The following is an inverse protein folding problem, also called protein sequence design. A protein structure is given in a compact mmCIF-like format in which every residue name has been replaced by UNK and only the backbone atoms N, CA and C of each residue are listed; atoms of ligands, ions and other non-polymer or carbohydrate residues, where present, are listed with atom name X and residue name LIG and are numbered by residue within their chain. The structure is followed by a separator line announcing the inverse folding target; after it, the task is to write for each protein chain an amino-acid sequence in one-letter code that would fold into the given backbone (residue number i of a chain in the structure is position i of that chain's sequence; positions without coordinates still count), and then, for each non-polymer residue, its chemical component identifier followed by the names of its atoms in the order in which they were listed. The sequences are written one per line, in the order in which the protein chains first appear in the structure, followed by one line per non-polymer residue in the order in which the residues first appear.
data_IF_939207132543
#
_entry.id   IF_939207132543
#
_cell.length_a   1.000
_cell.length_b   1.000
_cell.length_c   1.000
_cell.angle_alpha   90.00
_cell.angle_beta   90.00
_cell.angle_gamma   90.00
#
_symmetry.space_group_name_H-M   'P 1'
#
loop_
_entity.id
_entity.type
_entity.pdbx_description
1 polymer ?
#
# COMPACT_ATOMS: atom_id res chain seq x y z
N UNK A 1 -8.04 -13.71 -1.82
CA UNK A 1 -8.21 -11.59 -2.39
C UNK A 1 -7.40 -11.23 -0.96
N UNK A 2 -6.09 -11.22 -0.63
CA UNK A 2 -5.86 -10.67 0.74
C UNK A 2 -4.78 -9.56 0.19
N UNK A 3 -4.92 -8.56 1.62
CA UNK A 3 -4.18 -7.49 1.65
C UNK A 3 -3.95 -7.15 2.86
N UNK A 4 -2.37 -6.61 2.65
CA UNK A 4 -1.93 -6.63 3.92
C UNK A 4 -1.19 -5.34 4.61
N UNK A 5 -2.43 -4.63 5.22
CA UNK A 5 -1.51 -3.26 5.68
C UNK A 5 -2.79 -2.38 6.39
N UNK A 6 -3.14 -1.76 7.40
CA UNK A 6 -4.09 -0.83 8.28
C UNK A 6 -3.13 -0.06 9.05
N UNK A 7 -3.23 1.58 8.39
CA UNK A 7 -3.07 2.42 9.32
C UNK A 7 -4.50 3.19 9.93
N UNK A 8 -3.88 4.10 10.65
CA UNK A 8 -4.46 5.21 11.17
C UNK A 8 -3.94 6.11 10.36
N UNK A 9 -4.98 7.13 9.95
CA UNK A 9 -5.00 8.56 9.14
C UNK A 9 -5.04 9.31 9.88
N UNK A 10 -4.38 10.42 10.51
CA UNK A 10 -4.66 11.98 11.02
C UNK A 10 -4.16 12.90 9.86
N UNK A 11 -5.18 13.45 9.68
CA UNK A 11 -5.26 14.51 8.38
C UNK A 11 -5.44 15.59 9.53
N UNK A 12 -4.54 16.40 9.18
CA UNK A 12 -4.16 18.62 9.67
C UNK A 12 -4.69 18.97 8.99
N UNK A 13 -5.80 19.66 8.74
CA UNK A 13 -5.44 21.11 7.53
C UNK A 13 -5.21 22.08 8.25
N UNK A 14 -4.28 22.35 7.41
CA UNK A 14 -3.60 24.07 7.79
C UNK A 14 -4.04 25.42 6.93
N UNK A 15 -4.20 26.20 7.85
CA UNK A 15 -4.31 27.73 6.83
C UNK A 15 -2.76 28.40 6.97
N UNK A 16 -1.84 28.07 6.23
CA UNK A 16 -0.81 28.52 6.43
C UNK A 16 -0.38 29.88 5.45
N UNK A 17 -1.06 30.20 4.23
CA UNK A 17 -0.92 31.10 3.14
C UNK A 17 0.02 31.40 2.90
N UNK A 18 0.91 29.90 2.48
CA UNK A 18 2.09 29.60 1.92
C UNK A 18 1.81 29.29 0.67
N UNK A 19 2.62 29.57 -0.52
CA UNK A 19 2.37 29.46 -1.97
C UNK A 19 3.51 28.24 -2.19
N UNK A 20 4.14 27.65 -1.30
CA UNK A 20 5.65 26.98 -1.70
C UNK A 20 5.27 25.57 -0.28
N UNK A 21 6.10 24.55 -0.55
CA UNK A 21 6.46 23.77 0.34
C UNK A 21 8.50 24.23 0.93
N UNK A 22 8.33 23.82 2.10
CA UNK A 22 7.48 22.76 3.42
C UNK A 22 6.59 23.50 3.39
N UNK A 23 4.78 23.11 3.93
CA UNK A 23 3.80 23.21 4.74
C UNK A 23 4.15 23.76 6.15
N UNK A 24 5.29 23.08 6.97
CA UNK A 24 5.77 23.48 8.02
C UNK A 24 7.36 23.67 7.90
N UNK A 25 7.86 24.93 8.25
CA UNK A 25 8.90 25.07 8.07
C UNK A 25 9.86 24.58 9.77
N UNK A 26 10.73 24.78 9.79
CA UNK A 26 11.91 24.35 11.10
C UNK A 26 11.59 25.02 12.39
N UNK A 27 11.04 25.12 13.31
CA UNK A 27 11.06 26.07 14.26
C UNK A 27 9.77 26.59 14.45
N UNK A 28 8.99 25.87 12.81
CA UNK A 28 7.14 26.78 13.43
C UNK A 28 6.76 26.54 14.23
N UNK A 29 5.69 27.22 14.20
CA UNK A 29 4.27 27.05 14.75
C UNK A 29 2.96 27.36 13.74
N UNK A 30 2.21 26.14 13.24
CA UNK A 30 0.77 26.84 12.80
C UNK A 30 -0.01 26.28 13.47
N UNK A 31 -1.19 27.28 13.30
CA UNK A 31 -2.51 26.86 13.74
C UNK A 31 -3.08 26.00 12.27
N UNK A 32 -3.91 24.60 12.80
CA UNK A 32 -4.82 23.72 11.91
C UNK A 32 -6.09 24.77 12.40
N UNK A 33 -6.78 24.54 11.02
CA UNK A 33 -8.30 24.48 10.75
C UNK A 33 -9.04 23.30 11.26
N UNK A 34 -8.49 22.31 10.72
CA UNK A 34 -9.51 21.01 10.88
C UNK A 34 -8.46 19.86 11.55
N UNK A 35 -9.09 19.02 12.34
CA UNK A 35 -8.16 17.53 12.51
C UNK A 35 -9.39 16.58 12.22
N UNK A 36 -8.99 15.52 11.32
CA UNK A 36 -9.52 14.21 11.09
C UNK A 36 -8.40 13.15 11.03
N UNK A 37 -9.63 12.26 12.08
CA UNK A 37 -9.04 10.89 12.12
C UNK A 37 -9.65 9.50 11.44
N UNK A 38 -9.31 8.40 11.07
CA UNK A 38 -9.77 7.56 10.36
C UNK A 38 -8.80 6.47 10.19
N UNK A 39 -9.30 5.30 9.76
CA UNK A 39 -8.82 4.30 9.35
C UNK A 39 -7.68 4.36 7.89
N UNK A 40 -6.74 3.88 7.41
CA UNK A 40 -6.11 4.25 6.18
C UNK A 40 -5.20 2.98 6.03
N UNK A 41 -3.97 3.00 5.39
CA UNK A 41 -3.06 2.28 4.62
C UNK A 41 -3.55 1.93 2.95
N UNK A 42 -2.54 1.64 2.07
CA UNK A 42 -3.09 1.22 0.82
C UNK A 42 -3.61 0.37 1.02
N UNK A 43 -3.30 -1.14 1.40
CA UNK A 43 -3.80 -2.32 1.82
C UNK A 43 -5.79 -2.43 2.34
N UNK A 44 -5.61 -1.67 3.23
CA UNK A 44 -7.11 -1.25 3.58
C UNK A 44 -7.76 -1.00 2.70
N UNK A 45 -7.97 0.40 1.98
CA UNK A 45 -8.12 1.03 1.39
C UNK A 45 -8.60 0.00 -0.01
N UNK A 46 -7.31 -0.67 -0.81
CA UNK A 46 -7.67 -1.11 -1.51
C UNK A 46 -8.82 -2.48 -1.28
N UNK A 47 -8.47 -2.61 0.02
CA UNK A 47 -9.34 -4.30 0.58
C UNK A 47 -10.89 -3.61 0.72
N UNK A 48 -10.74 -2.54 1.25
CA UNK A 48 -12.60 -2.05 1.26
C UNK A 48 -13.00 -1.39 -0.05
N UNK A 49 -12.05 -1.31 -0.93
CA UNK A 49 -13.16 -1.08 -2.57
C UNK A 49 -13.23 -2.13 -3.27
N UNK A 50 -12.11 -3.26 -2.80
CA UNK A 50 -12.56 -4.84 -3.62
C UNK A 50 -13.78 -5.03 -2.46
N UNK A 51 -13.87 -5.15 -1.55
CA UNK A 51 -14.97 -5.43 -0.67
C UNK A 51 -16.14 -4.57 -0.60
N UNK A 52 -16.74 -3.67 -1.14
CA UNK A 52 -17.52 -2.97 -1.78
C UNK A 52 -18.08 -2.74 -3.06
N UNK A 53 -16.72 -3.46 -4.00
CA UNK A 53 -17.36 -4.19 -5.21
C UNK A 53 -17.44 -5.63 -5.59
N UNK A 54 -18.29 -6.13 -4.13
CA UNK A 54 -18.68 -7.53 -4.45
C UNK A 54 -17.60 -8.35 -3.93
N UNK A 55 -16.26 -8.08 -3.93
CA UNK A 55 -15.33 -8.99 -3.84
C UNK A 55 -15.38 -9.65 -2.30
N UNK A 56 -14.82 -11.34 -2.09
CA UNK A 56 -14.72 -11.86 -1.29
C UNK A 56 -12.95 -11.46 -0.87
N UNK A 57 -13.25 -10.89 0.34
CA UNK A 57 -11.66 -10.34 0.67
C UNK A 57 -11.64 -10.92 1.93
N UNK A 58 -10.07 -11.27 2.28
CA UNK A 58 -10.09 -11.23 3.70
C UNK A 58 -8.60 -10.68 3.87
N UNK A 59 -9.02 -9.64 5.35
CA UNK A 59 -7.49 -8.90 5.11
C UNK A 59 -6.37 -9.31 6.34
N UNK A 60 -5.23 -9.52 5.83
CA UNK A 60 -4.27 -9.48 6.55
C UNK A 60 -3.63 -8.72 7.73
N UNK A 61 -3.50 -8.40 8.64
CA UNK A 61 -2.64 -7.29 9.05
C UNK A 61 -2.44 -7.60 10.67
N UNK A 62 -1.41 -6.51 11.11
CA UNK A 62 -1.37 -6.47 12.04
C UNK A 62 -1.03 -5.34 13.24
N UNK A 63 -2.06 -5.44 14.39
CA UNK A 63 -2.02 -3.82 14.89
C UNK A 63 -1.43 -3.96 16.84
N UNK A 64 -1.72 -2.89 16.77
CA UNK A 64 -0.90 -2.77 18.14
C UNK A 64 -2.48 -2.81 19.27
N UNK A 65 -1.97 -3.33 20.85
CA UNK A 65 -3.52 -3.05 21.60
C UNK A 65 -3.40 -1.90 21.92
N UNK A 66 -4.11 -0.74 21.26
CA UNK A 66 -4.08 0.91 21.39
C UNK A 66 -5.49 1.17 20.82
N UNK A 67 -5.40 2.92 21.38
CA UNK A 67 -6.80 3.48 20.40
C UNK A 67 -6.82 3.39 19.33
N UNK A 68 -5.38 3.09 18.67
CA UNK A 68 -5.20 3.59 17.27
C UNK A 68 -5.71 1.99 16.46
N UNK A 69 -5.34 0.97 17.02
CA UNK A 69 -5.93 -0.11 16.62
C UNK A 69 -7.36 -0.38 16.74
N UNK A 70 -8.34 0.24 17.77
CA UNK A 70 -9.54 0.46 17.72
C UNK A 70 -10.22 0.81 17.40
N UNK A 71 -9.72 2.37 16.24
CA UNK A 71 -10.46 3.04 14.96
C UNK A 71 -10.10 2.08 13.83
N UNK A 72 -9.10 1.28 13.65
CA UNK A 72 -8.87 0.47 12.84
C UNK A 72 -9.89 -0.38 12.79
N UNK A 73 -10.25 -1.47 13.68
CA UNK A 73 -11.95 -2.62 14.34
C UNK A 73 -12.86 -1.77 13.98
N UNK A 74 -13.00 -0.66 14.41
CA UNK A 74 -14.48 -0.36 13.91
C UNK A 74 -15.00 0.37 12.24
N UNK A 75 -13.37 0.94 11.84
CA UNK A 75 -13.91 0.99 10.38
C UNK A 75 -13.62 -0.09 9.17
N UNK A 76 -13.20 -1.35 10.07
CA UNK A 76 -13.33 -2.79 9.57
C UNK A 76 -15.24 -3.12 9.55
N UNK A 77 -15.63 -2.96 10.77
CA UNK A 77 -16.86 -3.36 11.23
C UNK A 77 -17.95 -2.37 10.21
N UNK A 78 -17.77 -0.79 10.44
CA UNK A 78 -18.94 0.21 9.60
C UNK A 78 -18.68 -0.92 7.78
N UNK A 79 -17.51 -1.60 7.58
CA UNK A 79 -17.98 -1.80 6.16
C UNK A 79 -18.03 -3.36 6.15
N UNK A 80 -18.76 -4.38 7.78
CA UNK A 80 -18.62 -5.53 7.37
C UNK A 80 -17.35 -6.81 6.90
N UNK A 81 -16.35 -5.77 6.90
CA UNK A 81 -15.25 -6.74 6.91
C UNK A 81 -14.72 -7.81 7.67
N UNK A 82 -14.50 -8.96 7.07
CA UNK A 82 -13.90 -10.05 8.13
C UNK A 82 -12.73 -10.16 8.97
N UNK A 83 -12.72 -9.83 10.28
CA UNK A 83 -11.40 -10.17 11.29
C UNK A 83 -10.45 -11.32 11.49
N UNK A 84 -10.47 -11.87 10.63
CA UNK A 84 -10.28 -13.66 10.82
C UNK A 84 -8.50 -13.82 10.95
N UNK A 85 -7.71 -12.70 10.11
CA UNK A 85 -6.76 -12.55 10.05
C UNK A 85 -5.89 -11.33 10.35
N UNK A 86 -6.65 -10.70 11.61
CA UNK A 86 -6.19 -9.75 12.24
C UNK A 86 -5.07 -10.23 13.36
N UNK A 87 -3.80 -10.03 13.52
CA UNK A 87 -2.65 -10.26 14.66
C UNK A 87 -2.31 -8.80 15.27
N UNK A 88 -2.18 -8.91 16.38
CA UNK A 88 -1.84 -8.03 17.57
C UNK A 88 -0.29 -8.06 18.05
N UNK A 89 0.50 -6.82 17.82
CA UNK A 89 1.44 -6.75 19.42
C UNK A 89 1.36 -6.32 20.55
N UNK A 90 2.29 -6.69 21.21
CA UNK A 90 2.04 -6.31 22.63
C UNK A 90 2.80 -5.87 22.66
N UNK A 91 4.20 -4.96 21.89
CA UNK A 91 5.25 -4.26 21.85
C UNK A 91 5.13 -3.15 20.98
N UNK A 92 4.85 -3.22 20.36
CA UNK A 92 4.47 -2.08 19.20
C UNK A 92 3.06 -1.76 18.97
N UNK A 93 2.85 -0.52 18.56
CA UNK A 93 1.72 0.24 18.53
C UNK A 93 1.61 0.24 17.10
N UNK A 94 -0.12 0.74 16.97
CA UNK A 94 -0.46 0.53 15.25
C UNK A 94 0.08 1.42 14.65
N UNK A 95 0.58 1.35 13.13
CA UNK A 95 1.13 2.40 12.17
C UNK A 95 0.03 3.45 12.17
N UNK A 96 0.56 4.72 11.95
CA UNK A 96 0.08 6.21 12.02
C UNK A 96 0.98 6.31 10.45
N UNK A 97 -0.23 7.56 9.97
CA UNK A 97 0.28 8.58 8.68
C UNK A 97 0.01 9.67 9.35
N UNK A 98 0.59 10.86 9.52
CA UNK A 98 0.15 11.98 9.96
C UNK A 98 0.46 12.69 8.60
N UNK A 99 -0.73 13.28 8.02
CA UNK A 99 -1.20 13.91 7.13
C UNK A 99 -1.08 15.83 7.50
N UNK A 100 -0.21 16.25 6.77
CA UNK A 100 -0.54 17.67 6.79
C UNK A 100 -0.99 18.30 5.51
N UNK A 101 -1.97 19.05 5.73
CA UNK A 101 -2.92 19.55 4.26
C UNK A 101 -3.39 20.83 4.04
N UNK A 102 -2.20 21.72 3.11
CA UNK A 102 -2.34 22.85 2.94
C UNK A 102 -3.75 23.44 2.16
N UNK A 103 -4.73 23.83 3.04
CA UNK A 103 -6.09 23.81 1.98
C UNK A 103 -5.58 24.89 1.00
N UNK A 104 -4.67 25.83 0.72
CA UNK A 104 -4.50 26.84 -0.25
C UNK A 104 -3.38 26.66 -1.26
N UNK A 105 -2.41 26.14 -1.14
CA UNK A 105 -1.47 25.31 -1.52
C UNK A 105 -1.76 24.32 -2.62
N UNK A 106 -3.13 23.56 -1.97
CA UNK A 106 -3.25 21.55 -2.29
C UNK A 106 -2.20 21.19 -2.20
N UNK A 107 -1.13 21.27 -1.11
CA UNK A 107 -0.28 20.12 -0.96
C UNK A 107 0.10 19.37 0.09
N UNK A 108 0.76 18.69 0.20
CA UNK A 108 0.28 18.13 1.33
C UNK A 108 2.08 17.18 1.78
N UNK A 109 1.88 17.14 3.13
CA UNK A 109 3.40 16.65 4.33
C UNK A 109 3.09 15.29 4.75
N UNK A 110 3.32 14.53 4.51
CA UNK A 110 3.02 13.18 5.22
C UNK A 110 4.36 12.37 5.77
N UNK A 111 4.35 12.05 6.99
CA UNK A 111 4.75 11.73 7.99
C UNK A 111 4.85 10.07 8.06
N UNK A 112 5.00 8.85 8.06
CA UNK A 112 4.41 7.45 8.06
C UNK A 112 5.34 6.80 9.19
N UNK A 113 4.66 6.13 10.01
CA UNK A 113 5.48 5.31 11.38
C UNK A 113 4.53 4.01 10.81
N UNK A 114 5.09 3.01 10.11
CA UNK A 114 4.69 1.33 10.17
C UNK A 114 4.16 0.54 11.37
N UNK A 115 4.74 1.02 12.47
CA UNK A 115 4.24 0.69 14.05
C UNK A 115 3.85 -1.02 13.55
N UNK A 116 3.05 -1.92 14.32
CA UNK A 116 2.88 -3.37 14.05
C UNK A 116 2.39 -3.43 12.99
N UNK A 117 2.24 -3.37 11.98
CA UNK A 117 2.29 -3.62 10.46
C UNK A 117 3.58 -4.24 9.68
N UNK A 118 4.39 -4.05 10.10
CA UNK A 118 5.70 -3.77 9.69
C UNK A 118 6.62 -5.29 10.47
N UNK A 119 6.19 -5.46 11.54
CA UNK A 119 6.13 -6.83 12.70
C UNK A 119 5.63 -8.36 12.38
N UNK A 120 5.07 -8.02 11.01
CA UNK A 120 4.11 -10.11 10.55
C UNK A 120 5.60 -10.72 10.82
N UNK A 121 5.31 -11.80 11.24
CA UNK A 121 6.15 -12.86 11.91
C UNK A 121 5.58 -13.74 11.15
N UNK A 122 6.63 -14.90 11.34
CA UNK A 122 6.78 -16.47 10.65
C UNK A 122 5.35 -17.13 10.71
N UNK A 123 4.77 -17.03 12.15
CA UNK A 123 3.95 -17.75 13.00
C UNK A 123 2.08 -16.91 12.18
N UNK A 124 2.57 -15.67 12.24
CA UNK A 124 1.43 -14.74 11.87
C UNK A 124 1.48 -15.53 10.05
N UNK A 125 2.32 -15.57 9.25
CA UNK A 125 2.33 -15.79 7.81
C UNK A 125 2.07 -17.65 7.91
N UNK A 126 1.89 -18.43 8.86
CA UNK A 126 1.98 -19.85 9.26
C UNK A 126 0.68 -20.01 9.14
N UNK A 127 -0.25 -18.99 9.80
CA UNK A 127 -1.96 -18.76 9.92
C UNK A 127 -2.65 -18.47 9.08
N UNK A 128 -2.00 -18.02 8.25
CA UNK A 128 -2.90 -17.34 6.88
C UNK A 128 -2.54 -17.93 5.75
N UNK A 129 -1.16 -19.22 5.62
CA UNK A 129 -1.02 -19.88 4.52
C UNK A 129 -1.88 -20.58 3.92
N UNK A 130 -2.90 -21.10 4.05
CA UNK A 130 -3.73 -22.01 3.35
C UNK A 130 -5.10 -21.34 2.86
N UNK A 131 -5.53 -19.97 3.45
CA UNK A 131 -6.23 -18.92 2.83
C UNK A 131 -5.37 -18.51 1.70
N UNK A 132 -4.25 -18.17 1.63
CA UNK A 132 -3.11 -17.77 0.93
C UNK A 132 -3.33 -18.88 -0.78
N UNK A 133 -3.03 -19.83 -0.66
CA UNK A 133 -3.38 -21.14 -0.94
C UNK A 133 -4.93 -21.09 -1.61
N UNK A 134 -5.66 -20.82 -1.31
CA UNK A 134 -7.06 -20.78 -1.70
C UNK A 134 -7.70 -19.81 -2.35
N UNK A 135 -7.03 -18.68 -2.36
CA UNK A 135 -7.03 -17.59 -2.92
C UNK A 135 -7.14 -17.32 -4.52
N UNK A 136 -7.89 -16.88 -5.01
CA UNK A 136 -7.73 -16.47 -6.26
C UNK A 136 -6.62 -15.35 -6.92
N UNK A 137 -5.99 -14.59 -5.95
CA UNK A 137 -5.87 -13.27 -6.10
C UNK A 137 -4.97 -13.22 -4.66
N UNK A 138 -3.70 -12.57 -4.34
CA UNK A 138 -2.83 -12.42 -3.47
C UNK A 138 -2.42 -10.94 -3.53
N UNK A 139 -3.12 -9.64 -3.07
CA UNK A 139 -2.72 -8.23 -3.79
C UNK A 139 -1.63 -7.36 -2.09
N UNK A 140 -0.66 -7.17 -2.46
CA UNK A 140 0.61 -6.74 -1.84
C UNK A 140 0.60 -5.01 -1.95
N UNK A 141 1.76 -4.34 -1.04
CA UNK A 141 2.02 -2.88 -0.95
C UNK A 141 3.45 -2.87 -0.68
N UNK A 142 4.12 -2.07 -0.13
CA UNK A 142 5.00 -1.88 0.45
C UNK A 142 5.35 -1.13 1.56
N UNK A 143 4.32 -1.24 2.31
CA UNK A 143 4.15 -0.68 3.76
C UNK A 143 3.94 -1.84 4.98
N UNK A 144 4.17 -2.96 4.92
CA UNK A 144 4.73 -4.42 5.47
C UNK A 144 6.23 -4.81 5.67
N UNK A 145 6.70 -5.54 6.68
CA UNK A 145 8.08 -5.59 6.36
C UNK A 145 8.08 -6.26 5.24
N UNK A 146 9.25 -6.24 4.53
CA UNK A 146 9.64 -6.65 3.21
C UNK A 146 10.05 -8.46 3.06
N UNK A 147 10.22 -9.23 4.34
CA UNK A 147 10.51 -9.93 4.44
C UNK A 147 9.48 -11.15 4.42
N UNK A 148 8.58 -10.32 4.97
CA UNK A 148 6.99 -11.33 4.84
C UNK A 148 5.95 -10.93 3.76
N UNK A 149 6.76 -10.00 2.61
CA UNK A 149 5.82 -9.61 1.34
C UNK A 149 6.78 -10.72 0.63
N UNK A 150 7.75 -11.04 0.44
CA UNK A 150 8.79 -11.64 -0.16
C UNK A 150 7.78 -13.29 -0.02
N UNK A 151 7.97 -14.05 1.62
CA UNK A 151 7.49 -14.97 1.78
C UNK A 151 6.20 -15.27 1.60
N UNK A 152 5.30 -14.41 1.84
CA UNK A 152 3.49 -14.23 0.98
C UNK A 152 3.91 -14.26 -0.36
N UNK A 153 4.22 -13.73 -0.71
CA UNK A 153 4.18 -13.92 -2.80
C UNK A 153 4.70 -15.50 -2.92
N UNK A 154 5.84 -15.62 -2.15
CA UNK A 154 6.49 -17.40 -2.43
C UNK A 154 5.57 -18.12 -2.45
N UNK A 155 4.65 -18.49 -1.37
CA UNK A 155 3.58 -18.88 -1.05
C UNK A 155 2.45 -18.58 -2.40
N UNK A 156 2.07 -18.00 -2.37
CA UNK A 156 1.11 -17.81 -3.16
C UNK A 156 1.82 -18.48 -4.88
N UNK A 157 2.62 -17.85 -5.32
CA UNK A 157 3.53 -18.23 -6.88
C UNK A 157 3.51 -19.44 -6.79
N UNK A 158 4.24 -20.10 -5.54
CA UNK A 158 4.04 -21.91 -5.53
C UNK A 158 2.95 -22.22 -5.45
N UNK A 159 1.53 -22.05 -5.46
CA UNK A 159 0.77 -22.37 -5.62
C UNK A 159 -0.40 -22.43 -6.76
N UNK A 160 0.20 -21.02 -7.85
CA UNK A 160 -0.67 -20.07 -8.77
C UNK A 160 -1.41 -19.47 -8.55
N UNK A 161 -1.46 -19.07 -7.31
CA UNK A 161 -2.66 -17.51 -7.32
C UNK A 161 -1.70 -16.48 -7.87
N UNK A 162 -2.56 -15.91 -8.33
CA UNK A 162 -1.98 -14.55 -8.88
C UNK A 162 -1.28 -13.27 -7.97
N UNK A 163 -0.17 -12.72 -7.78
CA UNK A 163 -0.18 -11.76 -7.12
C UNK A 163 0.12 -10.59 -7.93
N UNK A 164 -0.65 -9.85 -6.52
CA UNK A 164 -0.69 -8.56 -7.66
C UNK A 164 0.45 -7.05 -6.87
N UNK A 165 1.35 -6.58 -6.86
CA UNK A 165 2.13 -5.54 -6.39
C UNK A 165 1.56 -4.31 -6.68
N UNK A 166 0.86 -3.42 -5.40
CA UNK A 166 1.22 -1.97 -5.61
C UNK A 166 2.52 -1.72 -5.15
N UNK A 167 3.44 -0.39 -5.65
CA UNK A 167 4.91 -0.52 -5.26
C UNK A 167 4.88 0.74 -4.60
N UNK A 168 3.94 1.21 -3.67
CA UNK A 168 3.92 2.32 -3.34
C UNK A 168 3.54 2.11 -1.48
N UNK A 169 4.66 2.45 -0.83
CA UNK A 169 5.52 3.33 -1.32
C UNK A 169 6.68 2.83 -1.98
N UNK A 170 7.96 3.44 -2.66
CA UNK A 170 8.85 2.69 -3.11
C UNK A 170 9.84 2.72 -1.83
N UNK A 171 10.29 0.77 -2.63
CA UNK A 171 11.09 0.89 -1.57
C UNK A 171 11.92 -0.19 -2.69
N UNK A 172 13.48 -0.59 -2.20
CA UNK A 172 14.21 -1.73 -3.52
C UNK A 172 13.03 -2.69 -3.41
N UNK A 173 13.16 -3.51 -3.95
CA UNK A 173 12.50 -5.14 -4.22
C UNK A 173 13.97 -6.11 -5.04
N UNK A 174 13.87 -7.35 -4.65
CA UNK A 174 14.79 -7.66 -5.17
C UNK A 174 13.88 -8.68 -6.45
N UNK A 175 14.74 -8.75 -7.84
CA UNK A 175 14.54 -9.00 -9.08
C UNK A 175 13.63 -10.35 -8.36
N UNK A 176 14.23 -11.23 -7.98
CA UNK A 176 13.14 -12.62 -7.29
C UNK A 176 12.09 -12.77 -6.57
N UNK A 177 11.55 -11.46 -6.29
CA UNK A 177 10.42 -10.63 -5.94
C UNK A 177 9.39 -10.72 -7.09
N UNK A 178 10.15 -9.75 -7.83
CA UNK A 178 9.05 -9.49 -8.97
C UNK A 178 9.10 -10.44 -9.71
N UNK A 179 9.70 -11.62 -9.85
CA UNK A 179 9.67 -12.62 -10.93
C UNK A 179 8.43 -13.25 -10.75
N UNK A 180 7.72 -13.69 -11.86
CA UNK A 180 6.66 -14.37 -11.26
C UNK A 180 5.07 -13.54 -10.77
N UNK A 181 5.55 -12.22 -10.96
CA UNK A 181 4.06 -11.03 -10.33
C UNK A 181 2.83 -11.64 -11.49
N UNK A 182 2.19 -11.30 -11.11
CA UNK A 182 0.73 -11.14 -12.25
C UNK A 182 0.42 -9.83 -12.63
N UNK A 183 0.67 -9.21 -11.75
CA UNK A 183 0.31 -7.57 -12.30
C UNK A 183 1.47 -6.73 -11.08
N UNK A 184 2.23 -5.73 -11.58
CA UNK A 184 2.35 -4.65 -10.61
C UNK A 184 1.99 -2.97 -10.94
N UNK A 185 1.66 -2.37 -10.39
CA UNK A 185 0.80 -1.17 -10.36
C UNK A 185 1.38 -0.02 -9.58
N UNK A 186 2.70 0.27 -10.47
CA UNK A 186 3.28 1.56 -10.05
C UNK A 186 2.71 2.98 -10.09
N UNK A 187 2.92 3.83 -9.60
CA UNK A 187 3.02 5.31 -10.18
C UNK A 187 4.28 5.96 -11.09
N UNK A 188 3.77 7.07 -11.91
CA UNK A 188 5.15 7.60 -12.74
C UNK A 188 6.58 7.87 -11.82
N UNK A 189 6.41 7.82 -10.80
CA UNK A 189 7.90 7.76 -9.83
C UNK A 189 8.48 6.98 -9.26
N UNK A 190 7.38 5.91 -8.53
CA UNK A 190 8.16 4.76 -8.45
C UNK A 190 8.07 3.89 -9.64
N UNK A 191 7.52 4.14 -11.05
CA UNK A 191 8.36 3.28 -11.95
C UNK A 191 9.16 3.90 -12.56
N UNK A 192 9.95 5.22 -12.69
CA UNK A 192 11.43 5.52 -12.51
C UNK A 192 11.95 4.71 -11.40
N UNK A 193 11.71 4.96 -10.71
CA UNK A 193 12.72 4.48 -9.41
C UNK A 193 13.19 2.50 -9.48
N UNK A 194 12.30 2.02 -10.16
CA UNK A 194 12.16 0.93 -10.04
C UNK A 194 12.90 -0.22 -11.30
N UNK A 195 12.55 0.83 -12.75
CA UNK A 195 13.33 0.72 -13.85
C UNK A 195 14.66 2.02 -13.98
N UNK A 196 14.46 3.06 -13.94
CA UNK A 196 15.33 3.93 -13.81
C UNK A 196 15.19 4.55 -15.23
N UNK A 197 13.67 4.43 -15.78
CA UNK A 197 12.93 5.23 -16.79
C UNK A 197 11.89 6.20 -16.55
N UNK A 198 12.33 7.81 -16.69
CA UNK A 198 10.90 8.77 -16.34
C UNK A 198 10.17 8.49 -17.34
N UNK A 199 8.94 8.30 -16.96
CA UNK A 199 8.09 8.06 -17.45
C UNK A 199 7.12 9.43 -17.60
N UNK A 200 7.14 9.92 -18.60
CA UNK A 200 7.08 11.38 -19.15
C UNK A 200 6.12 11.38 -20.43
N UNK A 201 6.21 10.05 -21.36
CA UNK A 201 5.53 9.67 -22.44
C UNK A 201 4.73 8.48 -22.40
N UNK A 202 3.68 8.30 -23.38
CA UNK A 202 3.17 6.74 -23.30
C UNK A 202 4.29 5.73 -23.92
N UNK A 203 5.58 6.26 -24.73
CA UNK A 203 7.01 5.61 -25.16
C UNK A 203 7.68 5.52 -24.03
N UNK A 204 7.75 6.28 -23.02
CA UNK A 204 8.61 5.88 -22.05
C UNK A 204 7.90 4.78 -21.39
N UNK A 205 6.45 4.86 -20.67
CA UNK A 205 5.76 3.99 -19.89
C UNK A 205 6.21 2.27 -21.08
N UNK A 206 6.06 2.61 -22.34
CA UNK A 206 6.35 1.58 -22.93
C UNK A 206 7.77 0.67 -22.34
N UNK A 207 8.89 1.80 -22.20
CA UNK A 207 10.13 1.33 -22.08
C UNK A 207 10.41 0.74 -20.68
N UNK A 208 9.45 1.72 -19.79
CA UNK A 208 9.54 0.82 -17.99
C UNK A 208 8.89 -0.41 -18.20
N UNK A 209 7.45 -0.69 -18.95
CA UNK A 209 7.03 -1.56 -19.01
C UNK A 209 7.72 -3.26 -19.30
N UNK A 210 8.58 -2.55 -20.28
CA UNK A 210 9.87 -3.66 -21.20
C UNK A 210 11.05 -4.22 -19.90
N UNK A 211 10.88 -3.46 -19.00
CA UNK A 211 11.95 -2.98 -17.67
C UNK A 211 11.59 -4.41 -16.94
N UNK A 212 10.07 -3.88 -16.91
CA UNK A 212 9.41 -5.34 -15.70
C UNK A 212 9.30 -6.80 -16.57
N UNK A 213 8.48 -6.57 -17.40
CA UNK A 213 8.78 -7.90 -18.31
C UNK A 213 9.79 -8.54 -18.50
N UNK A 214 11.06 -7.83 -18.07
CA UNK A 214 12.65 -8.65 -18.57
C UNK A 214 12.84 -9.23 -17.12
N UNK A 215 12.22 -8.58 -16.01
CA UNK A 215 12.42 -9.11 -14.41
C UNK A 215 11.34 -9.92 -14.01
N UNK A 216 10.71 -10.18 -15.49
CA UNK A 216 9.47 -11.64 -14.82
C UNK A 216 8.09 -11.00 -14.87
N UNK A 217 7.85 -9.98 -14.70
CA UNK A 217 6.60 -9.36 -14.32
C UNK A 217 5.74 -9.65 -15.38
N UNK A 218 4.25 -10.22 -15.23
CA UNK A 218 3.49 -10.78 -16.68
C UNK A 218 2.73 -9.61 -17.37
N UNK A 219 2.71 -8.58 -16.02
CA UNK A 219 1.41 -7.28 -16.73
C UNK A 219 1.96 -6.12 -16.25
N UNK A 220 1.69 -4.90 -16.43
CA UNK A 220 2.10 -4.14 -16.28
C UNK A 220 1.48 -2.43 -16.16
N UNK A 221 0.74 -2.27 -14.94
CA UNK A 221 -0.20 -0.52 -14.93
C UNK A 221 0.65 0.14 -14.43
N UNK A 222 0.86 1.15 -15.32
CA UNK A 222 1.66 2.57 -14.98
C UNK A 222 0.24 3.30 -14.24
N UNK A 223 -0.23 4.27 -13.40
CA UNK A 223 -0.99 5.53 -12.82
C UNK A 223 -0.23 6.51 -13.45
N UNK A 224 -0.84 7.51 -14.18
CA UNK A 224 -0.33 8.77 -15.13
C UNK A 224 -0.88 9.84 -14.62
N UNK A 225 -1.45 10.43 -13.49
CA UNK A 225 -2.34 11.40 -12.52
C UNK A 225 -3.47 11.63 -13.27
N UNK A 226 -3.31 12.42 -13.83
CA UNK A 226 -4.28 13.62 -14.65
C UNK A 226 -4.57 13.17 -16.49
N UNK A 227 -3.47 12.26 -16.55
CA UNK A 227 -3.41 11.50 -17.92
C UNK A 227 -3.62 10.01 -17.91
N UNK A 228 -4.77 9.35 -16.89
CA UNK A 228 -5.56 8.64 -16.98
C UNK A 228 -4.25 7.12 -16.32
N UNK A 229 -4.75 6.19 -17.29
CA UNK A 229 -3.35 5.03 -17.07
C UNK A 229 -2.98 4.34 -18.62
N UNK A 230 -1.51 3.60 -18.25
CA UNK A 230 -0.89 3.11 -19.07
C UNK A 230 -1.45 0.92 -18.72
N UNK A 231 -1.64 0.62 -19.58
CA UNK A 231 -1.65 -0.79 -19.19
C UNK A 231 -0.78 -1.35 -20.29
N UNK A 232 -0.07 -2.66 -20.33
CA UNK A 232 0.51 -3.46 -20.86
C UNK A 232 0.44 -4.91 -20.24
N UNK A 233 0.17 -5.72 -21.07
CA UNK A 233 -0.20 -6.81 -20.75
C UNK A 233 0.54 -7.97 -21.98
N UNK A 234 1.39 -8.83 -21.06
CA UNK A 234 2.27 -9.64 -22.08
C UNK A 234 1.75 -10.35 -22.71
N UNK A 235 1.22 -10.75 -24.11
CA UNK A 235 1.04 -11.95 -24.98
C UNK A 235 -0.55 -11.15 -25.13
N UNK A 236 -1.35 -10.10 -24.86
CA UNK A 236 -2.72 -9.57 -25.35
C UNK A 236 -3.25 -8.87 -26.35
#
# INVERSE_FOLDING_TARGET
RHKMDLWNRIDFVLDTNKKESPVLAAGETVRGSRFKQGAGGKGFNQGVAAHKAGGNVSMVTKLGRDALGQVALEAMDAVGMKKDFLFYSEDVETGVALILVDEHASQNEIVVVPGACATLSDDDLAAVEDEIKNSAYLVLQLEINQDANEKAARIAKKNGVKVILNTAPYQPVSDEFLNGLFLVTPNEVEAEEMTGVKVDSLEAADGAAAVFFKKGVQNVLITLGGRGVYVNTDGA
#
